data_IF_727410396289
#
_entry.id   IF_727410396289
#
_cell.length_a   1.000
_cell.length_b   1.000
_cell.length_c   1.000
_cell.angle_alpha   90.00
_cell.angle_beta   90.00
_cell.angle_gamma   90.00
#
_symmetry.space_group_name_H-M   'P 1'
#
loop_
_entity.id
_entity.type
_entity.pdbx_description
1 polymer ?
#
# COMPACT_ATOMS: atom_id res chain seq x y z
N UNK A 1 26.22 -35.33 -26.27
CA UNK A 1 25.54 -35.82 -25.44
C UNK A 1 25.99 -34.45 -24.27
N UNK A 2 27.21 -34.71 -23.06
CA UNK A 2 27.74 -33.96 -22.58
C UNK A 2 27.29 -32.06 -22.62
N UNK A 3 28.14 -31.63 -24.40
CA UNK A 3 27.65 -30.38 -24.20
C UNK A 3 25.85 -30.09 -24.55
N UNK A 4 25.18 -30.60 -24.46
CA UNK A 4 23.49 -30.83 -24.69
C UNK A 4 23.46 -30.54 -22.89
N UNK A 5 23.92 -31.40 -22.43
CA UNK A 5 23.46 -31.10 -21.10
C UNK A 5 23.60 -29.84 -20.38
N UNK A 6 25.11 -29.29 -20.79
CA UNK A 6 25.69 -28.09 -20.54
C UNK A 6 24.86 -27.34 -21.11
N UNK A 7 24.32 -26.96 -22.48
CA UNK A 7 23.44 -25.86 -22.56
C UNK A 7 22.13 -26.10 -22.51
N UNK A 8 21.41 -27.20 -22.14
CA UNK A 8 20.71 -27.20 -21.14
C UNK A 8 20.52 -26.87 -20.36
N UNK A 9 21.05 -27.01 -19.02
CA UNK A 9 21.46 -26.49 -17.82
C UNK A 9 21.60 -24.93 -17.45
N UNK A 10 22.55 -23.97 -18.83
CA UNK A 10 22.73 -22.82 -18.88
C UNK A 10 21.27 -22.37 -19.71
N UNK A 11 20.51 -22.47 -20.05
CA UNK A 11 19.14 -22.29 -20.70
C UNK A 11 18.63 -22.15 -19.46
N UNK A 12 18.32 -23.29 -18.30
CA UNK A 12 17.22 -23.28 -17.81
C UNK A 12 17.83 -22.00 -16.30
N UNK A 13 18.85 -22.13 -16.44
CA UNK A 13 19.97 -20.82 -15.51
C UNK A 13 19.08 -19.33 -16.13
N UNK A 14 19.66 -19.20 -16.74
CA UNK A 14 19.43 -17.43 -17.86
C UNK A 14 17.63 -17.85 -18.26
N UNK A 15 16.86 -18.74 -17.96
CA UNK A 15 15.02 -18.34 -17.92
C UNK A 15 14.70 -17.82 -16.50
N UNK A 16 15.69 -18.50 -15.25
CA UNK A 16 15.06 -18.13 -13.49
C UNK A 16 15.60 -16.38 -13.72
N UNK A 17 17.17 -16.42 -14.37
CA UNK A 17 17.58 -15.08 -14.20
C UNK A 17 16.59 -14.08 -15.04
N UNK A 18 16.25 -14.39 -15.91
CA UNK A 18 15.23 -13.64 -16.98
C UNK A 18 13.84 -13.24 -16.37
N UNK A 19 13.37 -14.21 -15.80
CA UNK A 19 12.09 -14.07 -14.77
C UNK A 19 12.35 -13.49 -13.73
N UNK A 20 13.54 -13.52 -13.03
CA UNK A 20 13.68 -12.32 -11.99
C UNK A 20 13.85 -10.72 -12.43
N UNK A 21 14.37 -11.09 -13.62
CA UNK A 21 14.87 -9.39 -13.99
C UNK A 21 13.22 -8.83 -14.69
N UNK A 22 12.43 -9.47 -14.79
CA UNK A 22 10.97 -9.19 -15.07
C UNK A 22 10.37 -8.45 -14.11
N UNK A 23 10.21 -9.55 -12.82
CA UNK A 23 10.27 -8.93 -11.67
C UNK A 23 10.34 -7.46 -11.20
N UNK A 24 11.81 -7.73 -11.36
CA UNK A 24 12.40 -6.09 -10.30
C UNK A 24 12.08 -5.16 -11.96
N UNK A 25 12.01 -5.53 -12.97
CA UNK A 25 11.45 -4.10 -13.66
C UNK A 25 9.62 -3.54 -13.21
N UNK A 26 9.17 -4.91 -12.85
CA UNK A 26 7.65 -4.57 -12.69
C UNK A 26 7.55 -3.79 -11.27
N UNK A 27 8.42 -4.33 -10.42
CA UNK A 27 8.49 -3.45 -9.24
C UNK A 27 9.00 -2.13 -9.04
N UNK A 28 9.92 -1.91 -10.10
CA UNK A 28 10.29 -0.21 -9.98
C UNK A 28 9.10 0.15 -10.91
N UNK A 29 8.42 -0.43 -12.15
CA UNK A 29 7.64 0.56 -12.81
C UNK A 29 6.52 0.42 -11.73
N UNK A 30 5.66 -0.06 -10.29
CA UNK A 30 4.70 0.25 -9.31
C UNK A 30 5.66 1.27 -8.72
N UNK A 31 7.10 1.43 -7.77
CA UNK A 31 7.15 2.52 -6.99
C UNK A 31 7.64 3.93 -7.70
N UNK A 32 7.24 3.89 -9.14
CA UNK A 32 7.36 4.75 -10.16
C UNK A 32 5.90 5.27 -9.87
N UNK A 33 5.33 4.59 -10.31
CA UNK A 33 3.38 5.02 -10.61
C UNK A 33 3.17 5.27 -8.75
N UNK A 34 3.59 4.67 -8.21
CA UNK A 34 3.08 5.37 -6.90
C UNK A 34 3.98 6.51 -6.04
N UNK A 35 5.22 6.52 -6.90
CA UNK A 35 5.78 7.66 -6.54
C UNK A 35 4.74 8.95 -7.21
N UNK A 36 5.10 8.89 -8.81
CA UNK A 36 4.14 9.73 -9.34
C UNK A 36 2.39 10.21 -8.63
N UNK A 37 1.96 9.19 -8.07
CA UNK A 37 0.95 9.16 -7.86
C UNK A 37 0.82 10.25 -6.16
N UNK A 38 1.86 9.95 -5.35
CA UNK A 38 1.67 10.44 -4.31
C UNK A 38 2.37 11.88 -4.27
N UNK A 39 2.89 12.80 -5.08
CA UNK A 39 3.22 13.57 -5.66
C UNK A 39 2.03 14.55 -6.23
N UNK A 40 1.39 13.52 -6.98
CA UNK A 40 0.04 14.48 -7.77
C UNK A 40 -0.68 14.68 -6.83
N UNK A 41 -0.94 13.93 -5.47
CA UNK A 41 -1.91 14.31 -4.18
C UNK A 41 -1.66 15.02 -3.34
N UNK A 42 0.12 15.02 -3.46
CA UNK A 42 0.08 16.25 -2.36
C UNK A 42 -0.09 17.54 -3.28
N UNK A 43 0.52 18.06 -4.86
CA UNK A 43 0.43 18.94 -4.89
C UNK A 43 -1.66 19.08 -4.79
N UNK A 44 -2.16 18.32 -4.72
CA UNK A 44 -3.75 18.70 -4.90
C UNK A 44 -3.90 19.81 -3.92
N UNK A 45 -4.92 20.83 -4.17
CA UNK A 45 -5.61 21.67 -3.88
C UNK A 45 -6.22 21.61 -2.02
N UNK A 46 -5.60 22.28 -1.29
CA UNK A 46 -6.71 22.03 -0.15
C UNK A 46 -6.38 23.03 1.19
N UNK A 47 -7.09 23.50 1.45
CA UNK A 47 -7.84 24.93 2.49
C UNK A 47 -6.74 24.56 4.09
N UNK A 48 -6.72 23.52 4.08
CA UNK A 48 -5.70 23.05 5.29
C UNK A 48 -4.53 22.29 5.52
N UNK A 49 -3.49 22.64 5.76
CA UNK A 49 -2.57 21.96 6.24
C UNK A 49 -2.47 20.26 6.06
N UNK A 50 -1.91 19.61 5.10
CA UNK A 50 -2.31 18.15 5.37
C UNK A 50 -0.55 17.68 6.14
N UNK A 51 -1.97 16.73 7.28
CA UNK A 51 -1.19 16.24 8.25
C UNK A 51 -1.59 14.85 8.32
N UNK A 52 -0.26 14.31 8.45
CA UNK A 52 -0.21 12.43 8.60
C UNK A 52 -1.11 11.49 9.92
N UNK A 53 -1.77 10.84 9.37
CA UNK A 53 -2.91 10.08 10.39
C UNK A 53 -3.75 10.35 9.59
N UNK A 54 -4.40 11.51 8.99
CA UNK A 54 -5.85 11.68 8.59
C UNK A 54 -5.90 10.93 7.44
N UNK A 55 -7.54 11.44 6.89
CA UNK A 55 -8.19 11.02 5.72
C UNK A 55 -8.34 11.86 5.17
N UNK A 56 -8.52 12.13 4.14
CA UNK A 56 -8.92 13.38 3.35
C UNK A 56 -9.40 12.36 1.94
N UNK A 57 -10.80 13.44 1.78
CA UNK A 57 -11.70 13.43 0.40
C UNK A 57 -11.25 14.34 -0.24
N UNK A 58 -11.38 13.61 -1.62
CA UNK A 58 -11.27 14.29 -2.65
C UNK A 58 -12.38 15.00 -3.59
N UNK A 59 -12.79 15.80 -3.77
CA UNK A 59 -13.89 16.48 -4.80
C UNK A 59 -13.21 17.06 -6.26
N UNK A 60 -14.23 17.19 -7.06
CA UNK A 60 -14.00 17.77 -8.20
C UNK A 60 -15.21 19.31 -8.79
N UNK A 61 -14.89 20.46 -8.12
CA UNK A 61 -15.46 21.59 -8.56
C UNK A 61 -15.57 21.69 -10.34
N UNK A 62 -17.05 22.47 -10.16
CA UNK A 62 -17.62 22.69 -11.96
C UNK A 62 -16.71 22.81 -12.59
N UNK A 63 -15.86 23.72 -12.24
CA UNK A 63 -14.22 24.20 -12.92
C UNK A 63 -13.40 22.89 -13.32
N UNK A 64 -13.77 21.96 -12.70
CA UNK A 64 -12.45 20.75 -13.35
C UNK A 64 -11.45 20.45 -12.02
N UNK A 65 -11.09 21.61 -10.93
CA UNK A 65 -10.39 21.64 -10.38
C UNK A 65 -10.72 20.56 -9.18
N UNK A 66 -9.51 20.06 -8.61
CA UNK A 66 -9.60 19.05 -8.01
C UNK A 66 -8.89 19.80 -6.63
N UNK A 67 -9.83 19.11 -5.31
CA UNK A 67 -9.60 19.61 -4.10
C UNK A 67 -9.68 18.59 -2.54
N UNK A 68 -9.00 19.08 -1.91
CA UNK A 68 -8.86 17.81 -0.54
C UNK A 68 -9.68 18.49 0.18
N UNK A 69 -10.83 17.78 1.30
CA UNK A 69 -11.70 18.56 2.34
C UNK A 69 -11.03 16.92 3.45
N UNK A 70 -11.21 17.59 4.94
CA UNK A 70 -11.66 16.57 6.10
C UNK A 70 -12.51 16.31 6.12
N UNK A 71 -14.20 17.07 5.33
CA UNK A 71 -15.29 16.41 5.39
C UNK A 71 -15.67 15.02 4.57
N UNK A 72 -16.31 13.91 5.01
CA UNK A 72 -16.46 13.28 4.54
C UNK A 72 -17.97 13.31 3.45
N UNK A 73 -18.17 12.53 2.19
CA UNK A 73 -19.36 12.74 1.26
C UNK A 73 -20.68 12.28 2.75
N UNK A 74 -21.85 13.38 2.82
CA UNK A 74 -23.12 13.37 3.11
C UNK A 74 -23.46 11.61 3.09
N UNK A 75 -23.56 10.25 3.33
CA UNK A 75 -24.02 9.54 3.50
C UNK A 75 -23.21 8.12 3.36
N UNK A 76 -21.52 8.09 3.21
CA UNK A 76 -20.65 7.03 2.95
C UNK A 76 -20.18 6.37 4.86
N UNK A 77 -20.57 5.37 4.91
CA UNK A 77 -19.66 4.73 5.62
C UNK A 77 -19.13 5.04 7.25
N UNK A 78 -19.18 4.20 8.04
CA UNK A 78 -19.09 3.58 9.48
C UNK A 78 -17.97 4.95 10.45
N UNK A 79 -18.24 5.28 11.57
CA UNK A 79 -17.48 6.10 12.36
C UNK A 79 -16.42 5.36 12.64
N UNK A 80 -14.59 5.53 11.86
CA UNK A 80 -13.20 5.04 12.99
C UNK A 80 -13.54 5.27 14.06
N UNK A 81 -12.99 4.69 15.18
CA UNK A 81 -13.11 4.85 16.37
C UNK A 81 -12.11 6.36 16.76
N UNK A 82 -11.63 7.23 15.82
CA UNK A 82 -10.77 8.43 16.17
C UNK A 82 -11.07 9.42 15.29
N UNK A 83 -12.42 9.65 14.71
CA UNK A 83 -12.78 10.70 14.62
C UNK A 83 -14.33 11.59 15.44
N UNK A 84 -13.22 12.18 16.27
CA UNK A 84 -14.56 12.67 16.85
C UNK A 84 -14.98 14.12 16.46
N UNK A 85 -14.72 14.19 15.17
CA UNK A 85 -15.56 15.03 14.10
C UNK A 85 -16.47 14.79 13.28
N UNK A 86 -17.09 13.56 13.20
CA UNK A 86 -17.89 12.92 12.16
C UNK A 86 -19.72 13.64 12.83
N UNK A 87 -19.43 13.97 14.23
CA UNK A 87 -20.85 14.05 14.59
C UNK A 87 -21.04 15.69 14.98
N UNK A 88 -20.19 16.31 13.91
CA UNK A 88 -20.83 17.97 14.54
C UNK A 88 -21.65 18.04 12.36
N UNK A 89 -21.34 16.98 11.99
CA UNK A 89 -21.23 17.88 10.51
C UNK A 89 -22.97 16.94 9.63
N UNK A 90 -24.09 16.75 10.53
CA UNK A 90 -25.25 16.62 10.35
C UNK A 90 -25.91 17.91 10.22
N UNK A 91 -25.31 19.18 10.08
CA UNK A 91 -25.39 20.16 9.78
C UNK A 91 -25.25 21.17 8.13
N UNK A 92 -24.48 20.45 8.12
CA UNK A 92 -23.67 21.28 6.54
C UNK A 92 -24.06 20.48 5.39
N UNK A 93 -24.92 20.70 4.65
CA UNK A 93 -25.14 20.14 3.44
C UNK A 93 -24.50 19.27 2.69
N UNK A 94 -24.65 18.43 1.75
CA UNK A 94 -24.35 17.51 0.63
C UNK A 94 -23.52 18.43 0.05
N UNK A 95 -22.24 18.59 -0.04
CA UNK A 95 -20.96 19.07 -0.84
C UNK A 95 -21.46 19.06 -2.56
N UNK A 96 -22.02 20.27 -3.09
CA UNK A 96 -22.00 20.18 -4.57
C UNK A 96 -21.61 19.31 -5.99
N UNK A 97 -19.89 19.16 -4.83
CA UNK A 97 -19.23 18.48 -6.28
C UNK A 97 -18.78 17.26 -5.91
N UNK A 98 -18.30 16.34 -7.33
CA UNK A 98 -18.03 15.47 -7.60
C UNK A 98 -17.20 14.97 -6.62
N UNK A 99 -17.40 13.23 -5.94
CA UNK A 99 -16.16 12.99 -5.25
C UNK A 99 -15.57 11.89 -5.80
N UNK A 100 -14.31 12.17 -5.47
CA UNK A 100 -13.69 11.53 -6.39
C UNK A 100 -12.85 9.98 -5.82
N UNK A 101 -12.45 10.37 -4.62
CA UNK A 101 -12.26 9.29 -3.42
C UNK A 101 -11.66 9.54 -2.12
N UNK A 102 -11.13 9.19 -1.31
CA UNK A 102 -10.77 9.31 -0.02
C UNK A 102 -9.59 8.59 0.13
N UNK A 103 -8.28 9.31 0.73
CA UNK A 103 -7.34 9.03 0.89
C UNK A 103 -6.46 9.19 2.25
N UNK A 104 -5.96 8.57 2.66
CA UNK A 104 -5.22 8.63 3.60
C UNK A 104 -3.71 8.94 3.81
N UNK A 105 -3.29 10.04 4.73
CA UNK A 105 -2.04 10.36 4.42
C UNK A 105 -1.37 9.62 5.81
N UNK A 106 0.05 8.74 4.79
CA UNK A 106 0.75 8.08 6.66
C UNK A 106 1.82 9.19 6.80
N UNK A 107 2.16 8.07 7.77
CA UNK A 107 3.66 9.06 9.16
C UNK A 107 5.03 8.90 7.61
N UNK A 108 4.84 8.00 7.03
CA UNK A 108 6.04 8.65 5.64
C UNK A 108 5.96 9.47 4.41
N UNK A 109 4.70 10.15 4.66
CA UNK A 109 4.18 11.02 3.49
C UNK A 109 3.41 9.98 2.59
N UNK A 110 3.50 9.07 2.75
CA UNK A 110 2.73 8.58 1.49
C UNK A 110 1.27 8.52 1.06
N UNK A 111 0.47 8.30 0.31
CA UNK A 111 -0.99 8.16 0.04
C UNK A 111 -1.88 6.71 -0.49
N UNK A 112 -2.16 6.43 0.67
CA UNK A 112 -3.24 5.37 0.67
C UNK A 112 -4.57 5.10 0.22
N UNK A 113 -5.02 4.80 -0.50
CA UNK A 113 -6.78 4.85 -0.93
C UNK A 113 -7.54 3.92 -0.01
N UNK A 114 -8.52 4.91 0.72
CA UNK A 114 -9.39 4.62 2.01
C UNK A 114 -9.67 2.89 1.60
N UNK A 115 -9.99 2.53 0.54
CA UNK A 115 -10.14 0.93 -0.24
C UNK A 115 -9.60 0.03 0.46
N UNK A 116 -8.15 0.27 0.53
CA UNK A 116 -6.61 -0.37 0.92
C UNK A 116 -6.69 -0.28 2.45
N UNK A 117 -6.85 1.04 2.84
CA UNK A 117 -6.49 0.69 4.74
C UNK A 117 -6.90 -0.52 5.26
N UNK A 118 -7.61 -1.00 5.10
CA UNK A 118 -8.36 -2.42 5.97
C UNK A 118 -7.52 -3.46 5.72
N UNK A 119 -7.17 -3.63 3.97
CA UNK A 119 -6.10 -4.90 3.70
C UNK A 119 -5.04 -4.39 4.12
N UNK A 120 -4.28 -3.74 3.98
CA UNK A 120 -2.91 -3.09 4.71
C UNK A 120 -3.09 -2.87 6.47
N UNK A 121 -3.90 -2.91 6.81
CA UNK A 121 -3.21 -2.94 8.17
C UNK A 121 -4.08 -4.71 8.84
N UNK A 122 -4.50 -5.39 7.94
CA UNK A 122 -4.81 -6.77 8.23
C UNK A 122 -3.44 -7.48 7.79
N UNK A 123 -2.74 -7.07 6.61
CA UNK A 123 -1.49 -7.55 6.33
C UNK A 123 -0.23 -7.47 7.62
N UNK A 124 -0.22 -5.94 8.19
CA UNK A 124 0.48 -5.26 9.23
C UNK A 124 0.62 -6.11 9.63
N UNK A 125 -0.67 -6.32 10.46
CA UNK A 125 -1.01 -7.09 11.76
C UNK A 125 -0.41 -8.61 11.75
N UNK A 126 -0.48 -9.29 10.27
CA UNK A 126 -0.02 -10.46 10.10
C UNK A 126 1.62 -10.26 10.91
N UNK A 127 2.07 -9.62 9.59
CA UNK A 127 3.34 -9.30 9.91
C UNK A 127 3.96 -9.41 11.03
N UNK A 128 3.38 -8.52 12.04
CA UNK A 128 3.68 -8.21 13.83
C UNK A 128 3.44 -9.69 14.36
N UNK A 129 2.21 -9.83 13.67
CA UNK A 129 2.42 -12.08 14.33
C UNK A 129 3.06 -12.93 14.15
N UNK A 130 4.15 -12.75 12.61
CA UNK A 130 5.24 -13.34 12.61
C UNK A 130 6.66 -13.01 13.12
N UNK A 131 6.26 -11.82 13.03
CA UNK A 131 7.94 -10.72 13.45
C UNK A 131 7.90 -11.57 15.49
N UNK A 132 6.55 -11.29 15.84
CA UNK A 132 6.89 -11.31 17.39
C UNK A 132 6.46 -12.58 17.75
N UNK A 133 6.54 -13.88 16.52
CA UNK A 133 6.49 -15.09 17.00
C UNK A 133 8.13 -15.97 16.37
N UNK A 134 8.68 -14.79 15.83
CA UNK A 134 10.82 -15.04 16.37
C UNK A 134 11.28 -14.50 17.13
N UNK A 135 10.38 -15.50 18.65
CA UNK A 135 11.12 -15.76 20.01
C UNK A 135 11.77 -16.66 19.84
N UNK A 136 12.88 -16.71 19.26
CA UNK A 136 13.79 -17.69 19.18
C UNK A 136 14.01 -18.78 18.66
N UNK A 137 14.99 -19.07 17.19
CA UNK A 137 15.49 -20.18 16.77
C UNK A 137 16.05 -21.08 18.25
N UNK A 138 15.65 -22.17 17.67
CA UNK A 138 16.19 -22.95 19.14
C UNK A 138 18.00 -23.00 18.67
N UNK A 139 19.15 -22.64 19.39
CA UNK A 139 20.26 -23.11 19.09
C UNK A 139 20.56 -23.97 18.41
N UNK A 140 20.48 -24.37 16.84
CA UNK A 140 20.84 -25.93 15.78
C UNK A 140 22.57 -25.64 16.36
N UNK A 141 22.50 -26.62 17.07
CA UNK A 141 23.80 -27.17 17.96
C UNK A 141 24.47 -27.98 16.93
N UNK A 142 23.78 -28.50 15.30
CA UNK A 142 24.29 -29.56 14.49
C UNK A 142 23.74 -29.24 13.43
N UNK A 143 24.07 -29.47 12.08
CA UNK A 143 23.59 -29.71 10.92
C UNK A 143 22.64 -31.01 10.83
N UNK A 144 21.39 -30.93 10.64
CA UNK A 144 20.53 -31.73 10.26
C UNK A 144 20.86 -32.86 9.10
N UNK A 145 21.84 -33.65 8.95
CA UNK A 145 21.73 -34.68 7.56
C UNK A 145 20.98 -36.05 7.72
N UNK A 146 19.83 -35.98 8.48
CA UNK A 146 18.74 -36.91 8.37
C UNK A 146 17.74 -37.31 7.24
N UNK A 147 18.64 -36.64 5.97
CA UNK A 147 17.62 -37.04 4.78
C UNK A 147 19.14 -38.03 3.77
N UNK A 148 20.29 -38.09 3.90
CA UNK A 148 21.27 -38.45 2.91
C UNK A 148 21.08 -39.90 2.88
N UNK A 149 20.62 -40.61 3.41
CA UNK A 149 20.94 -42.41 3.62
C UNK A 149 18.76 -42.46 3.74
N UNK A 150 19.07 -42.65 2.21
CA UNK A 150 17.89 -43.47 1.77
C UNK A 150 18.12 -43.92 0.47
#
# INVERSE_FOLDING_TARGET
QADDFVRANACSKLTVIAEQIRQLQEQARKVLDEANRDADLHHVACNLVKKPGNTYYMYRRESGQRYFSILSPQGGGRPSSHVKLCFLLQEWGTSPHEFLGAYKLQHDMSWIPFEDIERRDAEMKTLDKLLSRQAALPPSTEPNFQGLTK
#
